data_IF_682040257303
#
_entry.id   IF_682040257303
#
_cell.length_a   1.000
_cell.length_b   1.000
_cell.length_c   1.000
_cell.angle_alpha   90.00
_cell.angle_beta   90.00
_cell.angle_gamma   90.00
#
_symmetry.space_group_name_H-M   'P 1'
#
loop_
_entity.id
_entity.type
_entity.pdbx_description
1 polymer ?
#
# COMPACT_ATOMS: atom_id res chain seq x y z
N UNK A 1 21.01 -16.48 -44.48
CA UNK A 1 19.83 -17.39 -43.89
C UNK A 1 18.74 -17.27 -43.18
N UNK A 2 17.27 -17.42 -44.05
CA UNK A 2 16.31 -15.95 -43.53
C UNK A 2 16.10 -17.10 -42.25
N UNK A 3 15.93 -15.94 -41.12
CA UNK A 3 15.16 -15.91 -40.13
C UNK A 3 13.83 -15.65 -40.26
N UNK A 4 13.96 -17.44 -39.81
CA UNK A 4 12.03 -18.05 -39.51
C UNK A 4 11.64 -16.91 -38.16
N UNK A 5 10.61 -16.34 -38.86
CA UNK A 5 9.57 -15.44 -37.73
C UNK A 5 9.26 -16.32 -36.32
N UNK A 6 9.45 -15.98 -35.58
CA UNK A 6 9.16 -16.78 -34.25
C UNK A 6 7.41 -16.66 -34.25
N UNK A 7 7.06 -17.65 -34.87
CA UNK A 7 5.59 -17.56 -34.57
C UNK A 7 4.67 -17.16 -32.91
N UNK A 8 5.58 -17.66 -32.60
CA UNK A 8 5.05 -17.38 -30.96
C UNK A 8 5.42 -15.59 -30.46
N UNK A 9 6.01 -15.18 -31.17
CA UNK A 9 6.34 -13.65 -31.15
C UNK A 9 5.09 -12.98 -32.15
N UNK A 10 4.92 -13.53 -33.04
CA UNK A 10 3.82 -12.47 -34.15
C UNK A 10 2.07 -13.22 -33.24
N UNK A 11 2.27 -14.01 -32.58
CA UNK A 11 0.76 -14.66 -32.02
C UNK A 11 0.94 -13.70 -30.91
N UNK A 12 1.91 -13.36 -30.20
CA UNK A 12 1.56 -12.38 -28.89
C UNK A 12 1.88 -10.91 -29.25
N UNK A 13 2.14 -10.49 -30.34
CA UNK A 13 1.86 -9.39 -31.30
C UNK A 13 0.67 -9.07 -31.50
N UNK A 14 0.16 -9.99 -32.12
CA UNK A 14 -1.73 -9.54 -33.04
C UNK A 14 -2.33 -9.40 -31.72
N UNK A 15 -2.09 -9.78 -30.54
CA UNK A 15 -3.15 -10.63 -29.14
C UNK A 15 -3.09 -8.64 -28.97
N UNK A 16 -1.54 -8.13 -28.78
CA UNK A 16 -2.05 -6.57 -28.54
C UNK A 16 -2.52 -5.70 -28.91
N UNK A 17 -2.16 -6.04 -30.83
CA UNK A 17 -2.42 -5.14 -31.95
C UNK A 17 -3.80 -4.99 -32.18
N UNK A 18 -4.68 -5.81 -31.58
CA UNK A 18 -6.32 -6.45 -31.59
C UNK A 18 -6.71 -5.96 -30.30
N UNK A 19 -6.12 -5.83 -29.34
CA UNK A 19 -7.02 -5.47 -27.82
C UNK A 19 -6.79 -4.47 -27.26
N UNK A 20 -5.51 -3.70 -27.64
CA UNK A 20 -5.53 -2.14 -27.25
C UNK A 20 -6.53 -1.13 -27.97
N UNK A 21 -6.98 -1.39 -29.55
CA UNK A 21 -7.40 -0.89 -29.88
C UNK A 21 -9.37 -0.83 -29.40
N UNK A 22 -9.39 -2.24 -28.90
CA UNK A 22 -10.74 -2.68 -28.27
C UNK A 22 -11.30 -2.22 -27.32
N UNK A 23 -9.96 -1.72 -26.71
CA UNK A 23 -10.15 -1.12 -24.94
C UNK A 23 -10.29 0.35 -24.82
N UNK A 24 -9.26 0.96 -26.06
CA UNK A 24 -9.63 2.35 -26.41
C UNK A 24 -11.06 2.69 -27.08
N UNK A 25 -12.13 1.62 -27.57
CA UNK A 25 -13.20 1.69 -27.98
C UNK A 25 -14.36 1.82 -27.00
N UNK A 26 -13.77 1.15 -26.13
CA UNK A 26 -14.69 0.83 -24.87
C UNK A 26 -14.75 2.28 -23.89
N UNK A 27 -14.05 3.23 -24.22
CA UNK A 27 -13.93 4.63 -23.78
C UNK A 27 -15.49 5.02 -23.88
N UNK A 28 -16.08 5.58 -23.44
CA UNK A 28 -17.52 6.77 -23.78
C UNK A 28 -17.52 7.96 -25.06
N UNK A 29 -17.25 7.84 -25.88
CA UNK A 29 -17.68 8.28 -26.65
C UNK A 29 -18.02 10.24 -26.71
N UNK A 30 -19.10 9.87 -25.53
CA UNK A 30 -19.52 11.10 -25.06
C UNK A 30 -20.03 10.92 -23.20
N UNK A 31 -19.05 12.16 -22.73
CA UNK A 31 -19.47 11.96 -21.25
C UNK A 31 -18.38 11.35 -20.71
N UNK A 32 -16.44 11.35 -21.29
CA UNK A 32 -15.34 10.57 -20.77
C UNK A 32 -15.38 12.22 -19.72
N UNK A 33 -14.99 11.97 -18.74
CA UNK A 33 -14.72 12.47 -17.86
C UNK A 33 -13.56 13.72 -17.93
N UNK A 34 -13.82 14.82 -17.76
CA UNK A 34 -12.45 15.91 -18.49
C UNK A 34 -11.26 15.82 -17.35
N UNK A 35 -10.40 15.35 -17.82
CA UNK A 35 -9.05 15.02 -17.64
C UNK A 35 -8.56 16.43 -16.70
N UNK A 36 -9.14 17.97 -16.92
CA UNK A 36 -9.48 18.61 -16.36
C UNK A 36 -10.67 18.91 -15.16
N UNK A 37 -11.30 18.03 -15.04
CA UNK A 37 -12.63 17.86 -13.53
C UNK A 37 -11.88 17.95 -12.70
N UNK A 38 -11.99 18.73 -11.93
CA UNK A 38 -12.01 19.50 -10.21
C UNK A 38 -12.64 18.00 -9.54
N UNK A 39 -11.88 17.31 -9.06
CA UNK A 39 -12.85 15.72 -8.62
C UNK A 39 -12.92 16.44 -7.26
N UNK A 40 -14.10 16.17 -6.68
CA UNK A 40 -14.66 16.98 -5.49
C UNK A 40 -13.67 15.99 -4.42
N UNK A 41 -12.62 16.07 -3.98
CA UNK A 41 -12.20 15.21 -2.12
C UNK A 41 -13.63 15.95 -1.27
N UNK A 42 -13.96 14.66 -1.16
CA UNK A 42 -14.93 14.79 -0.01
C UNK A 42 -14.75 13.69 1.36
N UNK A 43 -13.44 13.41 1.35
CA UNK A 43 -12.91 12.55 2.28
C UNK A 43 -11.78 13.12 2.74
N UNK A 44 -11.54 13.29 4.20
CA UNK A 44 -10.13 13.45 4.77
C UNK A 44 -10.03 12.38 5.89
N UNK A 45 -9.01 12.14 5.84
CA UNK A 45 -8.58 10.79 6.66
C UNK A 45 -7.94 11.66 7.81
N UNK A 46 -7.37 11.77 8.83
CA UNK A 46 -6.35 12.41 9.86
C UNK A 46 -6.09 10.95 10.76
N UNK A 47 -5.21 10.88 10.35
CA UNK A 47 -4.45 9.42 11.40
C UNK A 47 -3.08 10.44 12.63
N UNK A 48 -3.68 10.99 13.55
CA UNK A 48 -2.48 11.44 14.55
C UNK A 48 -1.31 10.51 15.17
N UNK A 49 -1.73 9.10 15.69
CA UNK A 49 -1.38 8.44 16.03
C UNK A 49 -1.13 6.80 15.22
N UNK A 50 -0.55 6.66 14.48
CA UNK A 50 -0.14 5.28 14.23
C UNK A 50 0.15 4.37 14.93
N UNK A 51 0.53 4.19 15.97
CA UNK A 51 1.13 3.51 16.95
C UNK A 51 1.60 3.71 18.32
N UNK A 52 2.65 3.13 18.97
CA UNK A 52 2.92 3.00 20.29
C UNK A 52 3.44 4.67 20.30
N UNK A 53 3.27 5.58 21.47
CA UNK A 53 3.79 6.56 21.86
C UNK A 53 5.19 6.06 22.07
N UNK A 54 6.76 6.04 21.75
CA UNK A 54 7.84 5.70 22.05
C UNK A 54 8.22 6.17 23.48
N UNK A 55 7.78 7.07 23.91
CA UNK A 55 8.37 7.69 25.31
C UNK A 55 8.07 7.08 25.90
N UNK A 56 6.56 6.65 26.20
CA UNK A 56 5.96 5.68 27.36
C UNK A 56 5.88 4.28 26.82
N UNK A 57 6.65 3.82 26.11
CA UNK A 57 6.56 2.04 25.86
C UNK A 57 7.53 1.21 26.09
N UNK A 58 8.75 2.60 26.05
CA UNK A 58 10.18 1.51 26.20
C UNK A 58 10.73 2.12 27.47
N UNK A 59 11.18 0.81 27.73
CA UNK A 59 12.09 0.78 29.79
C UNK A 59 13.09 1.47 29.13
N UNK A 60 13.84 2.09 30.70
CA UNK A 60 14.99 2.74 30.62
C UNK A 60 16.21 1.97 31.02
N UNK A 61 17.00 1.42 30.29
CA UNK A 61 17.85 0.85 30.77
C UNK A 61 17.71 -1.24 30.32
N UNK A 62 18.45 -1.49 30.58
CA UNK A 62 18.41 -3.05 30.15
C UNK A 62 18.72 -3.96 31.17
N UNK A 63 18.30 -5.43 30.71
CA UNK A 63 18.37 -6.55 32.16
C UNK A 63 16.81 -6.28 32.65
N UNK A 64 17.18 -7.15 34.09
CA UNK A 64 16.19 -7.88 34.91
C UNK A 64 15.67 -6.76 35.51
N UNK A 65 16.45 -5.78 35.66
CA UNK A 65 16.52 -4.53 36.55
C UNK A 65 15.91 -2.94 36.05
N UNK A 66 15.71 -3.04 34.66
CA UNK A 66 14.87 -2.13 34.01
C UNK A 66 14.23 -1.25 34.91
N UNK A 67 14.05 0.33 34.48
CA UNK A 67 12.81 1.05 35.25
C UNK A 67 11.99 1.26 34.25
N UNK A 68 10.84 0.66 34.61
CA UNK A 68 9.49 0.54 33.67
C UNK A 68 8.90 1.22 33.14
N UNK A 69 8.40 1.43 32.24
CA UNK A 69 8.07 2.44 31.79
C UNK A 69 6.31 2.52 32.06
N UNK A 70 5.93 4.19 31.66
CA UNK A 70 4.35 4.21 32.90
C UNK A 70 3.09 3.40 32.22
N UNK A 71 3.27 2.56 31.22
CA UNK A 71 2.93 1.30 30.40
C UNK A 71 3.13 -0.15 31.37
N UNK A 72 3.95 0.14 31.52
CA UNK A 72 4.88 -1.47 32.03
C UNK A 72 4.42 -1.27 33.73
N UNK A 73 4.43 0.09 34.36
CA UNK A 73 4.30 0.08 35.76
C UNK A 73 2.67 -0.69 35.81
N UNK A 74 1.50 -0.47 35.45
CA UNK A 74 0.32 -1.12 35.52
C UNK A 74 0.41 -3.14 35.89
N UNK A 75 1.81 -3.50 35.06
CA UNK A 75 1.38 -4.89 34.98
C UNK A 75 2.71 -4.81 36.10
N UNK A 76 3.51 -4.64 37.12
CA UNK A 76 4.48 -4.82 38.11
C UNK A 76 4.06 -6.25 38.51
N UNK A 77 3.20 -5.71 38.76
CA UNK A 77 2.24 -6.94 39.92
C UNK A 77 2.47 -8.41 39.29
N UNK A 78 2.99 -8.31 37.67
CA UNK A 78 2.94 -9.63 37.40
C UNK A 78 4.40 -10.06 36.71
N UNK A 79 5.03 -9.24 36.96
CA UNK A 79 6.97 -8.95 36.44
C UNK A 79 7.38 -10.10 36.37
N UNK A 80 7.23 -11.02 37.40
CA UNK A 80 7.71 -12.16 37.99
C UNK A 80 7.00 -13.36 37.71
N UNK A 81 5.82 -13.39 37.31
CA UNK A 81 4.96 -14.56 36.57
C UNK A 81 5.52 -15.14 35.26
N UNK A 82 5.89 -16.20 36.01
CA UNK A 82 6.28 -17.03 33.84
C UNK A 82 5.52 -18.26 34.41
#
# INVERSE_FOLDING_TARGET
MPRCFQRRALLRGAGVAIALPWLDAMQPAFGAADVNQTIPRRMVAIQTNMGILPRYFFPEGAGVDYKASEYLERLAAHRNQT
#
